data_IF_507267220306
#
_entry.id   IF_507267220306
#
_cell.length_a   1.000
_cell.length_b   1.000
_cell.length_c   1.000
_cell.angle_alpha   90.00
_cell.angle_beta   90.00
_cell.angle_gamma   90.00
#
_symmetry.space_group_name_H-M   'P 1'
#
loop_
_entity.id
_entity.type
_entity.pdbx_description
1 polymer ?
#
# COMPACT_ATOMS: atom_id res chain seq x y z
N UNK A 1 -41.28 -15.13 64.58
CA UNK A 1 -40.49 -15.35 63.52
C UNK A 1 -41.17 -14.19 62.30
N UNK A 2 -40.96 -13.01 62.72
CA UNK A 2 -41.18 -12.15 61.78
C UNK A 2 -40.51 -11.06 60.63
N UNK A 3 -41.09 -11.49 59.79
CA UNK A 3 -40.40 -11.29 58.19
C UNK A 3 -40.58 -9.66 58.09
N UNK A 4 -39.88 -9.04 58.34
CA UNK A 4 -39.75 -7.32 57.67
C UNK A 4 -40.36 -7.19 56.31
N UNK A 5 -41.24 -6.91 56.12
CA UNK A 5 -41.68 -6.10 54.50
C UNK A 5 -40.62 -5.70 53.86
N UNK A 6 -39.81 -4.92 54.90
CA UNK A 6 -38.95 -3.67 54.23
C UNK A 6 -37.73 -4.50 53.37
N UNK A 7 -37.27 -5.39 54.06
CA UNK A 7 -35.97 -6.12 53.63
C UNK A 7 -36.45 -6.74 52.08
N UNK A 8 -37.63 -7.89 52.05
CA UNK A 8 -38.51 -8.20 50.97
C UNK A 8 -38.07 -7.33 49.87
N UNK A 9 -38.72 -6.21 50.16
CA UNK A 9 -39.24 -5.19 48.93
C UNK A 9 -37.84 -4.51 48.85
N UNK A 10 -36.30 -4.53 49.57
CA UNK A 10 -35.45 -4.35 48.69
C UNK A 10 -34.38 -5.21 48.25
N UNK A 11 -34.92 -6.61 48.55
CA UNK A 11 -33.94 -7.32 47.61
C UNK A 11 -35.01 -7.43 46.39
N UNK A 12 -36.09 -7.52 45.90
CA UNK A 12 -36.87 -7.71 45.02
C UNK A 12 -36.27 -6.27 44.04
N UNK A 13 -36.47 -5.65 44.45
CA UNK A 13 -35.61 -4.21 43.89
C UNK A 13 -34.36 -4.05 43.55
N UNK A 14 -33.37 -5.21 44.32
CA UNK A 14 -32.36 -5.18 43.44
C UNK A 14 -32.28 -6.18 43.04
N UNK A 15 -32.96 -7.08 42.62
CA UNK A 15 -32.97 -8.46 41.96
C UNK A 15 -33.73 -7.85 40.40
N UNK A 16 -34.60 -6.73 40.28
CA UNK A 16 -35.49 -6.24 39.10
C UNK A 16 -34.21 -5.53 38.81
N UNK A 17 -32.80 -5.08 39.23
CA UNK A 17 -31.98 -4.00 38.96
C UNK A 17 -30.95 -4.72 38.02
N UNK A 18 -31.17 -6.48 38.38
CA UNK A 18 -29.88 -7.04 38.06
C UNK A 18 -30.73 -7.62 36.51
N UNK A 19 -32.03 -7.99 36.70
CA UNK A 19 -32.04 -8.45 35.37
C UNK A 19 -32.08 -8.14 34.36
N UNK A 20 -31.69 -6.95 33.51
CA UNK A 20 -31.20 -6.44 32.55
C UNK A 20 -29.64 -6.94 31.88
N UNK A 21 -28.65 -7.28 33.21
CA UNK A 21 -27.43 -8.03 33.13
C UNK A 21 -27.47 -9.44 32.28
N UNK A 22 -28.56 -10.30 32.04
CA UNK A 22 -28.64 -11.07 31.42
C UNK A 22 -28.97 -11.52 30.28
N UNK A 23 -29.79 -10.26 29.54
CA UNK A 23 -30.04 -9.96 28.64
C UNK A 23 -29.16 -9.56 27.44
N UNK A 24 -27.93 -10.41 27.40
CA UNK A 24 -27.12 -10.29 26.70
C UNK A 24 -27.50 -10.73 25.07
N UNK A 25 -28.10 -10.67 23.83
CA UNK A 25 -28.53 -10.56 22.92
C UNK A 25 -27.26 -11.47 22.17
N UNK A 26 -26.66 -12.33 22.29
CA UNK A 26 -25.74 -12.74 21.52
C UNK A 26 -25.67 -12.34 20.36
N UNK A 27 -25.09 -12.02 19.30
CA UNK A 27 -24.74 -12.27 17.64
C UNK A 27 -25.23 -13.48 17.79
N UNK A 28 -26.62 -12.89 16.32
CA UNK A 28 -26.93 -14.68 15.48
C UNK A 28 -26.04 -14.73 14.77
N UNK A 29 -25.68 -16.03 14.52
CA UNK A 29 -24.31 -16.41 13.60
C UNK A 29 -24.09 -15.71 12.29
N UNK A 30 -25.67 -15.28 11.67
CA UNK A 30 -25.68 -14.05 10.59
C UNK A 30 -24.98 -12.71 10.71
N UNK A 31 -25.34 -12.11 12.25
CA UNK A 31 -24.76 -10.73 12.53
C UNK A 31 -23.04 -10.92 12.09
N UNK A 32 -22.58 -12.41 13.16
CA UNK A 32 -21.72 -12.70 13.36
C UNK A 32 -20.87 -12.37 12.36
N UNK A 33 -21.02 -13.43 11.21
CA UNK A 33 -20.57 -13.56 10.18
C UNK A 33 -20.68 -11.96 8.99
N UNK A 34 -22.02 -11.47 9.54
CA UNK A 34 -21.48 -10.18 8.58
C UNK A 34 -20.79 -9.18 9.17
N UNK A 35 -20.74 -9.03 10.28
CA UNK A 35 -19.25 -8.24 11.06
C UNK A 35 -17.95 -8.82 10.64
N UNK A 36 -18.02 -10.20 10.67
CA UNK A 36 -16.82 -10.71 10.04
C UNK A 36 -15.94 -10.21 8.71
N UNK A 37 -17.01 -9.91 7.58
CA UNK A 37 -17.07 -10.20 6.53
C UNK A 37 -16.43 -8.30 6.39
N UNK A 38 -17.31 -7.65 7.12
CA UNK A 38 -16.99 -6.15 7.21
C UNK A 38 -15.10 -5.14 7.80
N UNK A 39 -15.27 -6.28 9.55
CA UNK A 39 -13.97 -6.03 10.09
C UNK A 39 -13.17 -6.49 10.04
N UNK A 40 -12.57 -8.16 8.95
CA UNK A 40 -11.92 -9.21 8.97
C UNK A 40 -10.64 -8.03 8.07
N UNK A 41 -9.22 -7.92 8.61
CA UNK A 41 -8.50 -7.19 8.31
C UNK A 41 -7.69 -8.14 7.43
N UNK A 42 -8.05 -9.28 7.36
CA UNK A 42 -7.45 -10.43 6.03
C UNK A 42 -8.10 -10.05 4.97
N UNK A 43 -9.69 -9.59 4.48
CA UNK A 43 -10.37 -8.96 3.90
C UNK A 43 -9.49 -7.69 2.92
N UNK A 44 -9.17 -7.24 4.19
CA UNK A 44 -8.94 -5.60 3.49
C UNK A 44 -7.63 -5.38 2.92
N UNK A 45 -6.49 -6.93 3.79
CA UNK A 45 -5.13 -7.45 2.79
C UNK A 45 -5.13 -7.80 1.49
N UNK A 46 -6.24 -8.96 1.57
CA UNK A 46 -6.55 -9.30 0.05
C UNK A 46 -7.01 -8.05 -0.88
N UNK A 47 -8.04 -7.48 -0.67
CA UNK A 47 -8.19 -6.42 -1.01
C UNK A 47 -7.15 -4.95 -1.74
N UNK A 48 -6.02 -4.81 -0.64
CA UNK A 48 -5.11 -4.28 -0.67
C UNK A 48 -4.31 -4.55 -1.98
N UNK A 49 -3.61 -5.70 -1.75
CA UNK A 49 -3.29 -6.63 -2.60
C UNK A 49 -3.65 -7.29 -3.95
N UNK A 50 -5.04 -6.98 -4.20
CA UNK A 50 -5.22 -7.05 -5.56
C UNK A 50 -4.93 -5.70 -6.15
N UNK A 51 -5.78 -4.78 -5.61
CA UNK A 51 -5.87 -3.38 -6.17
C UNK A 51 -3.93 -2.93 -6.51
N UNK A 52 -3.05 -3.37 -5.77
CA UNK A 52 -2.00 -2.81 -5.88
C UNK A 52 -1.53 -3.75 -7.08
N UNK A 53 -1.77 -5.06 -7.62
CA UNK A 53 -1.54 -5.82 -8.65
C UNK A 53 -2.28 -5.25 -9.60
N UNK A 54 -3.30 -4.48 -9.65
CA UNK A 54 -4.25 -3.89 -10.84
C UNK A 54 -3.50 -2.73 -11.12
N UNK A 55 -2.88 -1.81 -10.26
CA UNK A 55 -2.03 -0.53 -10.37
C UNK A 55 -0.93 -0.82 -10.68
N UNK A 56 -0.37 -2.35 -10.55
CA UNK A 56 1.25 -2.55 -11.29
C UNK A 56 0.84 -2.58 -12.96
N UNK A 57 -0.25 -2.84 -13.14
CA UNK A 57 -0.56 -3.03 -14.86
C UNK A 57 -0.63 -2.37 -15.88
N UNK A 58 -0.85 -1.17 -15.62
CA UNK A 58 -0.63 0.27 -16.13
C UNK A 58 1.17 0.69 -16.90
N UNK A 59 1.92 0.06 -15.25
CA UNK A 59 3.33 0.09 -15.51
C UNK A 59 3.73 -0.27 -16.63
N UNK A 60 3.04 -1.84 -16.76
CA UNK A 60 4.11 -2.85 -17.67
C UNK A 60 3.66 -2.82 -19.15
N UNK A 61 2.64 -1.82 -19.38
CA UNK A 61 1.95 -1.39 -20.79
C UNK A 61 3.37 -0.24 -21.29
N UNK A 62 4.00 0.19 -20.41
CA UNK A 62 4.60 1.74 -20.66
C UNK A 62 6.24 1.71 -21.24
N UNK A 63 6.61 1.82 -22.26
CA UNK A 63 8.16 1.77 -22.39
C UNK A 63 8.76 2.40 -21.00
N UNK A 64 9.79 2.26 -21.15
CA UNK A 64 10.64 2.11 -19.25
C UNK A 64 10.94 3.19 -19.68
N UNK A 65 10.92 4.58 -18.76
CA UNK A 65 11.55 5.56 -18.42
C UNK A 65 12.90 6.24 -19.53
N UNK A 66 12.95 6.87 -20.66
CA UNK A 66 14.39 7.50 -20.80
C UNK A 66 15.13 8.21 -19.77
N UNK A 67 16.65 7.38 -20.59
CA UNK A 67 17.71 7.37 -19.14
C UNK A 67 18.44 9.01 -20.05
N UNK A 68 18.49 9.94 -18.98
CA UNK A 68 19.25 10.96 -19.63
C UNK A 68 21.40 10.81 -18.99
N UNK A 69 22.34 10.85 -19.52
CA UNK A 69 23.36 10.59 -19.32
C UNK A 69 24.32 12.03 -19.89
N UNK A 70 25.15 12.42 -18.82
CA UNK A 70 26.15 13.66 -18.78
C UNK A 70 27.30 13.16 -18.88
N UNK A 71 27.89 13.30 -19.51
CA UNK A 71 30.20 12.75 -18.88
C UNK A 71 30.87 14.33 -20.02
N UNK A 72 32.13 13.68 -19.57
CA UNK A 72 32.98 14.74 -19.96
C UNK A 72 33.92 13.57 -20.67
N UNK A 73 34.20 13.73 -21.79
CA UNK A 73 35.49 12.78 -22.21
C UNK A 73 36.82 13.40 -22.53
N UNK A 74 38.07 12.64 -22.49
CA UNK A 74 39.18 13.25 -22.37
C UNK A 74 39.92 14.49 -21.70
N UNK A 75 39.15 15.47 -20.34
CA UNK A 75 39.65 15.97 -19.39
C UNK A 75 41.32 16.05 -19.08
N UNK A 76 41.63 17.05 -19.29
CA UNK A 76 43.27 16.85 -19.14
C UNK A 76 43.73 17.17 -17.34
N UNK A 77 44.25 16.09 -17.11
CA UNK A 77 44.63 16.17 -15.42
C UNK A 77 45.82 16.65 -15.40
N UNK A 78 47.10 17.26 -15.96
CA UNK A 78 48.22 17.53 -16.01
C UNK A 78 48.13 18.51 -16.98
N UNK A 79 49.30 19.80 -16.82
CA UNK A 79 49.91 20.59 -18.14
C UNK A 79 48.69 22.21 -17.41
N UNK A 80 49.26 22.81 -18.30
CA UNK A 80 48.61 24.27 -18.69
C UNK A 80 47.08 24.09 -18.04
N UNK A 81 46.44 23.25 -19.03
CA UNK A 81 44.89 23.57 -18.90
C UNK A 81 44.28 22.58 -18.34
N UNK A 82 44.60 22.01 -16.86
CA UNK A 82 44.49 21.46 -15.98
C UNK A 82 43.03 21.49 -15.81
N UNK A 83 42.36 20.43 -15.68
CA UNK A 83 40.86 20.09 -15.05
C UNK A 83 40.16 21.33 -16.00
N UNK A 84 39.95 21.63 -17.20
CA UNK A 84 40.10 23.02 -17.93
C UNK A 84 39.10 22.08 -18.97
N UNK A 85 37.45 22.57 -18.91
CA UNK A 85 36.45 21.64 -19.92
C UNK A 85 36.19 22.54 -21.05
N UNK A 86 37.04 23.49 -21.34
CA UNK A 86 36.85 24.18 -22.96
C UNK A 86 37.99 24.58 -23.86
N UNK A 87 39.02 24.82 -22.90
CA UNK A 87 40.34 25.10 -23.52
C UNK A 87 41.44 24.35 -23.93
N UNK A 88 41.18 22.99 -23.91
CA UNK A 88 41.53 21.79 -24.31
C UNK A 88 40.55 21.19 -25.62
N UNK A 89 40.78 21.40 -26.88
CA UNK A 89 40.25 21.05 -28.15
C UNK A 89 39.75 19.27 -27.72
N UNK A 90 40.52 18.26 -27.51
CA UNK A 90 40.34 17.23 -27.03
C UNK A 90 39.07 16.95 -25.99
N UNK A 91 38.88 18.48 -25.21
CA UNK A 91 38.09 17.83 -24.21
C UNK A 91 36.25 17.80 -24.74
N UNK A 92 35.79 16.64 -24.31
CA UNK A 92 33.90 16.54 -25.06
C UNK A 92 33.56 16.69 -23.84
N UNK A 93 32.19 17.03 -23.93
CA UNK A 93 31.16 17.20 -23.57
C UNK A 93 29.76 16.24 -24.19
N UNK A 94 29.37 15.55 -23.62
CA UNK A 94 28.75 14.67 -23.82
C UNK A 94 27.34 14.76 -23.30
N UNK A 95 25.88 14.54 -23.84
CA UNK A 95 24.33 14.60 -23.16
C UNK A 95 24.39 12.97 -23.85
N UNK A 96 23.72 12.22 -23.54
CA UNK A 96 23.04 11.10 -24.45
C UNK A 96 21.55 10.83 -23.81
N UNK A 97 20.71 10.61 -24.48
CA UNK A 97 19.37 10.40 -24.00
C UNK A 97 19.11 9.02 -24.69
N UNK A 98 18.91 7.50 -24.12
CA UNK A 98 18.08 6.30 -24.22
C UNK A 98 17.41 6.04 -23.74
N UNK A 99 16.35 5.40 -24.50
CA UNK A 99 15.51 4.98 -24.12
C UNK A 99 15.06 3.41 -24.23
N UNK A 100 14.72 2.22 -23.78
CA UNK A 100 14.38 0.64 -24.17
C UNK A 100 13.37 0.72 -25.03
N UNK A 101 13.24 0.11 -26.24
CA UNK A 101 11.80 0.07 -27.11
C UNK A 101 12.13 -1.48 -27.23
N UNK A 102 10.93 -2.39 -25.90
CA UNK A 102 11.00 -3.86 -25.90
C UNK A 102 9.42 -3.90 -27.37
N UNK A 103 9.71 -5.38 -27.66
CA UNK A 103 9.11 -5.58 -28.53
C UNK A 103 7.18 -5.21 -28.04
N UNK A 104 6.62 -4.75 -28.95
CA UNK A 104 5.20 -4.50 -28.32
C UNK A 104 4.47 -5.75 -28.00
N UNK A 105 4.42 -6.91 -28.64
CA UNK A 105 3.81 -8.16 -27.89
C UNK A 105 3.97 -8.41 -26.92
N UNK A 106 5.32 -8.27 -26.41
CA UNK A 106 5.50 -8.95 -24.83
C UNK A 106 5.41 -7.76 -24.24
N UNK A 107 4.83 -6.18 -24.51
CA UNK A 107 4.58 -5.36 -23.82
C UNK A 107 3.12 -5.86 -23.36
N UNK A 108 2.20 -5.84 -24.29
CA UNK A 108 0.61 -6.06 -24.09
C UNK A 108 0.54 -7.26 -23.16
N UNK A 109 1.24 -8.16 -23.63
CA UNK A 109 1.39 -9.97 -23.00
C UNK A 109 1.46 -9.45 -21.46
N UNK A 110 2.16 -8.81 -20.79
CA UNK A 110 2.54 -8.88 -19.89
C UNK A 110 1.03 -7.82 -19.01
N UNK A 111 1.01 -6.70 -19.86
CA UNK A 111 -0.58 -6.18 -19.63
C UNK A 111 -1.87 -6.67 -18.77
N UNK A 112 -1.57 -7.61 -19.90
CA UNK A 112 -2.41 -8.39 -19.75
C UNK A 112 -2.63 -9.80 -18.53
N UNK A 113 -1.20 -9.73 -17.89
CA UNK A 113 -1.22 -10.74 -16.71
C UNK A 113 -0.96 -11.98 -17.39
N UNK A 114 -0.56 -12.41 -18.72
CA UNK A 114 0.21 -13.21 -19.26
C UNK A 114 1.23 -13.89 -19.40
#
# INVERSE_FOLDING_TARGET
MQFHPLTLRASMALAALCWPAWASAGLSFDEATHLALDQAPSLAAQHNALASAQAAQPAAATLPDPRLTLGVDNLPLSGSDRFNLTRDFMTMQRIGLMQEVPNRGKREARAAGA
#
